data_IF_610882469175
#
_entry.id   IF_610882469175
#
_cell.length_a   1.000
_cell.length_b   1.000
_cell.length_c   1.000
_cell.angle_alpha   90.00
_cell.angle_beta   90.00
_cell.angle_gamma   90.00
#
_symmetry.space_group_name_H-M   'P 1'
#
loop_
_entity.id
_entity.type
_entity.pdbx_description
1 polymer ?
#
# COMPACT_ATOMS: atom_id res chain seq x y z
N UNK A 1 -2.32 10.56 -22.56
CA UNK A 1 -2.28 11.20 -20.95
C UNK A 1 -0.69 10.79 -20.50
N UNK A 2 0.34 11.86 -20.62
CA UNK A 2 1.22 11.70 -19.52
C UNK A 2 0.77 11.63 -17.67
N UNK A 3 0.74 10.25 -17.48
CA UNK A 3 1.00 10.00 -16.54
C UNK A 3 1.68 11.02 -15.15
N UNK A 4 1.21 12.12 -14.65
CA UNK A 4 1.57 12.94 -13.76
C UNK A 4 2.62 12.06 -12.53
N UNK A 5 3.77 12.09 -12.67
CA UNK A 5 4.69 11.26 -11.48
C UNK A 5 5.17 12.81 -10.62
N UNK A 6 5.11 12.14 -9.38
CA UNK A 6 5.70 12.90 -8.22
C UNK A 6 6.79 12.37 -7.50
N UNK A 7 7.79 13.29 -7.57
CA UNK A 7 9.12 12.57 -6.19
C UNK A 7 9.02 13.00 -5.20
N UNK A 8 9.89 12.95 -4.37
CA UNK A 8 9.49 12.85 -2.89
C UNK A 8 9.83 15.14 -2.63
N UNK A 9 10.64 15.43 -3.18
CA UNK A 9 10.60 17.11 -3.35
C UNK A 9 9.57 17.80 -3.68
N UNK A 10 8.59 16.95 -4.10
CA UNK A 10 7.05 17.59 -4.41
C UNK A 10 6.06 17.28 -3.55
N UNK A 11 6.04 16.49 -2.83
CA UNK A 11 5.60 15.93 -1.62
C UNK A 11 4.14 17.05 -1.59
N UNK A 12 4.70 18.40 -0.89
CA UNK A 12 3.73 19.30 -0.70
C UNK A 12 2.73 19.93 -2.17
N UNK A 13 3.73 19.81 -3.37
CA UNK A 13 2.98 19.92 -5.01
C UNK A 13 1.77 19.07 -5.08
N UNK A 14 2.06 17.82 -4.49
CA UNK A 14 0.72 16.50 -4.43
C UNK A 14 -0.13 17.17 -4.12
N UNK A 15 0.09 17.50 -3.06
CA UNK A 15 -1.41 17.54 -2.08
C UNK A 15 -2.38 18.86 -2.80
N UNK A 16 -1.20 20.22 -2.90
CA UNK A 16 -2.29 20.97 -4.01
C UNK A 16 -2.30 20.90 -5.03
N UNK A 17 -1.78 19.65 -5.99
CA UNK A 17 -2.52 19.50 -7.26
C UNK A 17 -3.78 18.71 -6.95
N UNK A 18 -3.85 17.60 -5.84
CA UNK A 18 -5.06 16.92 -5.53
C UNK A 18 -6.10 18.34 -5.26
N UNK A 19 -5.68 19.25 -4.28
CA UNK A 19 -6.77 20.32 -4.18
C UNK A 19 -6.88 21.30 -5.24
N UNK A 20 -6.34 21.54 -5.95
CA UNK A 20 -6.74 22.07 -7.27
C UNK A 20 -7.52 21.34 -8.63
N UNK A 21 -7.43 20.19 -8.33
CA UNK A 21 -8.66 19.07 -9.09
C UNK A 21 -9.12 18.03 -8.78
N UNK A 22 -10.91 18.61 -8.25
CA UNK A 22 -11.91 18.04 -7.50
C UNK A 22 -11.71 16.97 -7.99
N UNK A 23 -11.46 16.30 -9.57
CA UNK A 23 -11.55 14.96 -10.22
C UNK A 23 -10.99 13.66 -9.80
N UNK A 24 -9.59 14.39 -9.08
CA UNK A 24 -8.82 13.52 -8.51
C UNK A 24 -8.89 13.03 -7.21
N UNK A 25 -9.25 11.44 -6.62
CA UNK A 25 -10.09 10.96 -6.13
C UNK A 25 -9.41 9.80 -4.89
N UNK A 26 -8.35 9.74 -5.83
CA UNK A 26 -7.04 8.69 -5.24
C UNK A 26 -5.66 9.24 -5.70
N UNK A 27 -4.83 9.00 -4.46
CA UNK A 27 -3.18 8.68 -4.54
C UNK A 27 -2.92 7.36 -4.59
N UNK A 28 -2.26 7.13 -5.59
CA UNK A 28 -1.09 5.96 -5.53
C UNK A 28 0.35 6.33 -5.50
N UNK A 29 0.61 5.77 -4.09
CA UNK A 29 2.23 5.47 -4.14
C UNK A 29 2.79 3.97 -4.74
N UNK A 30 3.64 4.38 -6.00
CA UNK A 30 4.32 2.83 -6.39
C UNK A 30 5.87 3.52 -7.43
N UNK A 31 6.33 2.94 -7.66
CA UNK A 31 7.52 2.81 -8.70
C UNK A 31 8.47 2.43 -7.42
N UNK A 32 9.48 1.17 -7.99
CA UNK A 32 10.27 0.63 -7.25
C UNK A 32 9.33 0.10 -5.96
N UNK A 33 9.55 -0.09 -4.77
CA UNK A 33 8.68 -0.92 -3.84
C UNK A 33 8.56 0.19 -2.66
N UNK A 34 7.45 1.02 -2.16
CA UNK A 34 6.83 1.72 -1.54
C UNK A 34 8.06 1.59 0.04
N UNK A 35 7.37 -0.16 0.10
CA UNK A 35 8.05 -0.50 1.60
C UNK A 35 9.18 -0.53 1.88
N UNK A 36 10.02 -0.67 0.85
CA UNK A 36 11.47 -0.27 1.08
C UNK A 36 11.69 0.70 2.31
N UNK A 37 11.04 1.73 2.16
CA UNK A 37 11.17 2.75 3.15
C UNK A 37 10.87 2.94 4.64
N UNK A 38 11.96 3.16 5.04
CA UNK A 38 11.37 3.61 6.40
C UNK A 38 10.42 4.43 6.76
N UNK A 39 9.44 4.32 8.32
CA UNK A 39 8.22 4.71 8.36
C UNK A 39 8.24 5.91 8.42
N UNK A 40 9.51 7.01 9.07
CA UNK A 40 9.50 8.45 9.02
C UNK A 40 9.58 9.14 7.27
N UNK A 41 10.50 8.04 6.43
CA UNK A 41 10.17 8.73 5.04
C UNK A 41 8.81 8.30 4.24
N UNK A 42 8.26 6.78 4.32
CA UNK A 42 6.43 7.13 4.29
C UNK A 42 6.41 8.32 4.92
N UNK A 43 5.99 8.67 6.03
CA UNK A 43 5.45 9.96 6.43
C UNK A 43 5.57 11.26 6.29
N UNK A 44 7.05 10.97 5.66
CA UNK A 44 7.15 12.97 5.17
C UNK A 44 6.37 12.60 3.63
N UNK A 45 5.94 11.61 2.70
CA UNK A 45 4.84 11.55 1.34
C UNK A 45 3.90 11.85 2.60
N UNK A 46 3.18 11.39 3.23
CA UNK A 46 2.04 11.36 3.28
C UNK A 46 1.41 12.56 4.18
N UNK A 47 2.43 13.43 4.97
CA UNK A 47 2.18 14.21 6.04
C UNK A 47 1.19 15.70 5.24
N UNK A 48 1.77 15.74 3.74
CA UNK A 48 0.93 16.78 3.09
C UNK A 48 -0.69 16.40 3.01
N UNK A 49 -0.62 15.55 2.80
CA UNK A 49 -1.97 14.93 2.31
C UNK A 49 -2.94 14.86 3.68
N UNK A 50 -2.40 14.31 5.04
CA UNK A 50 -2.52 14.58 6.06
C UNK A 50 -2.56 15.60 6.92
N UNK A 51 -2.01 16.74 6.55
CA UNK A 51 -2.03 18.14 7.48
C UNK A 51 -3.64 18.99 7.71
N UNK A 52 -4.62 18.83 6.52
CA UNK A 52 -5.80 18.98 6.48
C UNK A 52 -6.40 18.07 5.75
N UNK A 53 -8.02 17.72 5.85
CA UNK A 53 -8.46 16.56 4.90
C UNK A 53 -8.84 17.54 3.81
N UNK A 54 -8.43 16.78 2.75
CA UNK A 54 -9.06 17.28 1.13
C UNK A 54 -9.75 17.03 0.41
N UNK A 55 -11.53 17.24 0.27
CA UNK A 55 -12.62 17.07 0.34
C UNK A 55 -12.99 16.01 -0.50
N UNK A 56 -11.68 16.05 -1.81
CA UNK A 56 -11.90 14.93 -3.03
C UNK A 56 -11.22 14.29 -3.05
N UNK A 57 -10.04 13.74 -2.16
CA UNK A 57 -9.54 12.42 -1.79
C UNK A 57 -9.82 11.89 -0.90
N UNK A 58 -10.34 10.64 -1.69
CA UNK A 58 -11.05 9.66 -1.02
C UNK A 58 -10.19 8.24 -0.51
N UNK A 59 -9.49 8.01 -1.60
CA UNK A 59 -7.94 6.97 -1.88
C UNK A 59 -7.28 7.16 -1.53
N UNK A 60 -5.65 6.06 -0.74
CA UNK A 60 -4.71 6.12 -0.57
C UNK A 60 -4.30 4.87 -0.89
N UNK A 61 -3.62 4.88 -1.85
CA UNK A 61 -2.87 3.18 -1.90
C UNK A 61 -1.97 3.33 -2.52
N UNK A 62 -1.39 2.03 -1.84
CA UNK A 62 0.29 1.75 -1.88
C UNK A 62 0.51 0.28 -2.39
N UNK A 63 0.91 0.51 -3.47
CA UNK A 63 1.19 -0.73 -4.01
C UNK A 63 2.56 -1.65 -3.73
N UNK A 64 2.86 -2.54 -3.69
CA UNK A 64 3.80 -3.38 -2.94
C UNK A 64 3.80 -5.09 -2.70
N UNK A 65 5.39 -5.30 -3.31
CA UNK A 65 5.46 -6.91 -3.06
C UNK A 65 5.63 -7.62 -1.59
N UNK A 66 6.15 -6.48 -0.53
CA UNK A 66 7.22 -6.79 0.28
C UNK A 66 6.30 -7.97 0.91
N UNK A 67 5.22 -7.89 1.12
CA UNK A 67 4.29 -9.22 1.99
C UNK A 67 4.87 -10.64 1.14
N UNK A 68 5.13 -10.54 0.19
CA UNK A 68 5.63 -11.77 -0.57
C UNK A 68 6.92 -11.80 -0.51
N UNK A 69 7.71 -11.25 -0.23
CA UNK A 69 9.44 -11.62 0.34
C UNK A 69 9.96 -11.09 1.31
N UNK A 70 9.27 -9.94 1.88
CA UNK A 70 10.20 -9.62 3.49
C UNK A 70 8.66 -9.31 4.28
N UNK A 71 7.97 -10.41 4.94
CA UNK A 71 6.76 -9.72 5.37
C UNK A 71 7.48 -9.09 7.52
N UNK A 72 8.33 -9.61 7.38
CA UNK A 72 8.96 -9.03 8.53
C UNK A 72 9.02 -7.77 8.50
N UNK A 73 8.84 -7.23 7.68
CA UNK A 73 9.30 -5.49 7.78
C UNK A 73 7.53 -4.90 8.32
N UNK A 74 6.89 -5.78 8.91
CA UNK A 74 5.31 -5.40 9.50
C UNK A 74 5.72 -6.21 10.71
N UNK A 75 6.91 -6.95 11.18
CA UNK A 75 6.44 -7.77 12.30
C UNK A 75 7.77 -7.82 13.26
N UNK A 76 9.17 -7.34 12.55
CA UNK A 76 10.47 -7.50 13.45
C UNK A 76 11.04 -6.28 12.81
N UNK A 77 10.85 -5.38 11.85
CA UNK A 77 11.57 -4.23 11.75
C UNK A 77 11.93 -3.41 12.58
N UNK A 78 12.83 -2.73 12.64
CA UNK A 78 12.85 -1.57 13.72
C UNK A 78 11.83 -0.35 13.96
N UNK A 79 11.30 -0.08 12.06
CA UNK A 79 9.96 0.88 12.43
C UNK A 79 8.87 0.21 12.26
N UNK A 80 8.05 -1.26 12.75
CA UNK A 80 7.24 -2.15 12.19
C UNK A 80 6.20 -1.40 12.65
N UNK A 81 5.87 -0.98 13.92
CA UNK A 81 5.29 -0.06 14.90
C UNK A 81 4.98 1.09 14.39
N UNK A 82 5.79 1.92 13.89
CA UNK A 82 5.59 3.26 13.01
C UNK A 82 5.21 3.00 12.06
N UNK A 83 5.57 2.47 11.34
CA UNK A 83 4.52 2.38 9.75
C UNK A 83 2.96 1.61 9.65
N UNK A 84 2.90 1.07 10.77
CA UNK A 84 1.48 0.68 11.34
C UNK A 84 0.37 1.57 11.93
N UNK A 85 0.86 2.36 12.87
CA UNK A 85 0.39 3.54 13.34
C UNK A 85 0.60 4.61 12.23
N UNK A 86 1.29 4.95 11.30
CA UNK A 86 1.30 5.49 10.18
C UNK A 86 0.00 5.07 9.52
N UNK A 87 -0.41 4.40 9.06
CA UNK A 87 -1.33 3.16 8.38
C UNK A 87 -2.57 3.41 9.25
N UNK A 88 -2.89 3.06 10.40
CA UNK A 88 -3.45 3.82 11.25
C UNK A 88 -4.03 5.28 10.95
N UNK A 89 -3.17 6.07 10.75
CA UNK A 89 -3.38 7.51 10.78
C UNK A 89 -4.22 7.75 10.09
N UNK A 90 -3.78 7.64 8.43
CA UNK A 90 -4.51 7.93 7.39
C UNK A 90 -5.73 7.19 7.53
N UNK A 91 -5.94 5.92 7.82
CA UNK A 91 -7.82 5.31 8.19
C UNK A 91 -8.18 6.92 8.90
N UNK A 92 -7.76 6.84 10.32
CA UNK A 92 -8.51 7.91 11.58
C UNK A 92 -8.24 9.15 10.59
N UNK A 93 -7.56 9.23 9.26
CA UNK A 93 -7.82 10.53 8.94
C UNK A 93 -8.94 11.14 8.02
N UNK A 94 -9.65 9.63 7.66
CA UNK A 94 -11.05 9.41 6.93
C UNK A 94 -11.02 8.78 5.72
N UNK A 95 -9.55 8.91 5.24
CA UNK A 95 -9.35 8.22 3.59
C UNK A 95 -9.06 6.60 3.99
N UNK A 96 -9.88 6.26 2.82
CA UNK A 96 -9.73 4.78 2.32
C UNK A 96 -8.25 4.10 2.13
N UNK A 97 -7.33 3.23 3.08
CA UNK A 97 -6.34 2.70 2.56
C UNK A 97 -6.61 1.98 2.41
N UNK A 98 -5.58 1.54 0.63
CA UNK A 98 -5.51 0.50 0.12
C UNK A 98 -3.97 0.09 0.19
N UNK A 99 -4.00 -1.36 0.90
CA UNK A 99 -2.64 -1.80 0.67
C UNK A 99 -2.79 -3.30 -0.90
N UNK A 100 -2.03 -2.53 -1.75
CA UNK A 100 -2.32 -3.46 -2.77
C UNK A 100 -1.08 -4.43 -3.09
N UNK A 101 -1.30 -5.43 -2.50
CA UNK A 101 -0.67 -6.28 -2.42
C UNK A 101 -0.13 -7.19 -3.49
N UNK A 102 1.63 -7.60 -3.83
CA UNK A 102 1.61 -8.24 -5.16
C UNK A 102 1.87 -9.34 -5.00
N UNK A 103 1.16 -10.43 -5.53
CA UNK A 103 1.26 -11.56 -4.88
C UNK A 103 1.41 -12.55 -6.55
N UNK A 104 2.18 -13.22 -6.40
CA UNK A 104 2.30 -14.10 -8.12
C UNK A 104 1.92 -15.49 -7.85
N UNK A 105 2.00 -16.33 -6.43
CA UNK A 105 1.60 -17.61 -6.37
C UNK A 105 0.84 -17.80 -5.11
N UNK A 106 -0.30 -18.76 -4.73
CA UNK A 106 -0.78 -19.06 -3.10
C UNK A 106 0.40 -19.69 -2.85
N UNK A 107 1.95 -19.78 -2.85
CA UNK A 107 2.80 -20.40 -1.76
C UNK A 107 3.25 -18.77 -0.99
N UNK A 108 3.39 -17.62 -2.24
CA UNK A 108 3.66 -16.78 -1.11
C UNK A 108 2.80 -16.14 0.28
N UNK A 109 1.17 -16.99 0.26
CA UNK A 109 0.37 -16.52 1.83
C UNK A 109 0.30 -17.84 2.40
N UNK A 110 1.23 -18.73 1.84
CA UNK A 110 1.41 -19.81 3.10
C UNK A 110 2.18 -20.00 4.44
N UNK A 111 3.16 -19.10 4.64
CA UNK A 111 4.26 -18.67 5.47
C UNK A 111 2.99 -17.95 6.96
N UNK A 112 3.54 -18.58 8.02
CA UNK A 112 3.12 -17.83 8.77
C UNK A 112 3.52 -16.26 9.11
N UNK A 113 4.69 -15.97 8.84
CA UNK A 113 4.95 -14.71 8.79
C UNK A 113 3.96 -14.18 8.21
N UNK A 114 3.92 -14.13 6.62
CA UNK A 114 2.66 -13.57 5.98
C UNK A 114 1.51 -13.13 6.22
N UNK A 115 1.12 -14.12 6.98
CA UNK A 115 -0.49 -14.19 7.41
C UNK A 115 -0.11 -13.41 8.46
N UNK A 116 0.59 -13.54 9.65
CA UNK A 116 0.85 -12.24 10.66
C UNK A 116 1.20 -11.00 9.96
N UNK A 117 1.76 -10.79 9.13
CA UNK A 117 1.91 -9.50 8.80
C UNK A 117 0.55 -8.99 7.90
N UNK A 118 -0.47 -9.35 7.19
CA UNK A 118 -1.15 -9.25 6.80
C UNK A 118 -2.45 -8.82 8.11
N UNK A 119 -2.47 -9.85 8.84
CA UNK A 119 -3.62 -9.46 10.30
C UNK A 119 -3.04 -7.94 11.20
N UNK A 120 -1.82 -7.88 11.22
CA UNK A 120 -1.15 -6.86 11.58
C UNK A 120 -1.89 -5.41 10.69
N UNK A 121 -1.64 -5.65 8.79
CA UNK A 121 -1.88 -4.19 8.19
C UNK A 121 -3.47 -4.11 8.48
N UNK A 122 -4.34 -5.45 8.06
CA UNK A 122 -5.89 -4.94 8.82
C UNK A 122 -6.33 -4.68 10.15
N UNK A 123 -5.60 -4.93 11.04
CA UNK A 123 -5.61 -4.34 12.24
C UNK A 123 -5.50 -2.77 12.05
N UNK A 124 -4.91 -2.33 11.35
CA UNK A 124 -4.87 -0.53 11.46
C UNK A 124 -6.47 -0.25 10.63
N UNK A 125 -7.24 -1.15 10.25
CA UNK A 125 -8.48 -0.62 9.36
C UNK A 125 -8.23 -0.47 7.33
N UNK A 126 -6.38 -0.41 7.73
CA UNK A 126 -6.30 -0.73 5.94
C UNK A 126 -6.74 -1.85 5.26
N UNK A 127 -7.40 -1.99 4.33
CA UNK A 127 -7.90 -2.97 3.64
C UNK A 127 -6.68 -3.69 2.25
N UNK A 128 -6.65 -5.01 2.43
CA UNK A 128 -5.75 -5.43 1.34
C UNK A 128 -6.64 -5.94 -0.02
N UNK A 129 -5.82 -5.32 -0.98
CA UNK A 129 -6.06 -5.41 -2.12
C UNK A 129 -5.04 -6.34 -3.10
N UNK A 130 -5.43 -7.43 -3.65
CA UNK A 130 -4.19 -7.82 -4.86
C UNK A 130 -4.29 -7.43 -5.84
N UNK A 131 -3.00 -7.53 -6.33
CA UNK A 131 -3.21 -7.37 -7.78
C UNK A 131 -1.93 -8.69 -8.12
N UNK A 132 -2.03 -9.08 -9.27
CA UNK A 132 -0.57 -10.13 -9.69
C UNK A 132 -1.09 -10.06 -11.54
N UNK A 133 0.06 -10.26 -12.19
CA UNK A 133 0.05 -10.54 -13.25
C UNK A 133 0.11 -12.25 -13.91
N UNK A 134 -0.93 -12.44 -14.80
CA UNK A 134 -0.38 -13.95 -15.04
C UNK A 134 0.57 -14.51 -15.67
N UNK A 135 1.70 -15.09 -15.56
CA UNK A 135 2.70 -15.40 -15.80
C UNK A 135 2.65 -16.97 -16.15
N UNK A 136 3.12 -17.33 -17.45
CA UNK A 136 3.42 -18.78 -18.02
C UNK A 136 3.81 -19.26 -17.20
N UNK A 137 3.38 -20.34 -16.56
CA UNK A 137 4.03 -21.30 -16.18
C UNK A 137 4.48 -21.25 -14.27
N UNK A 138 3.91 -20.45 -13.73
CA UNK A 138 3.75 -19.90 -12.58
C UNK A 138 2.50 -20.06 -12.29
N UNK A 139 1.09 -18.98 -12.66
CA UNK A 139 0.25 -19.05 -12.26
C UNK A 139 -0.83 -18.94 -13.39
N UNK A 140 -0.67 -19.45 -14.73
CA UNK A 140 -1.67 -19.27 -15.73
C UNK A 140 -2.36 -20.51 -15.51
N UNK A 141 -2.73 -21.02 -14.53
CA UNK A 141 -3.49 -22.54 -13.93
C UNK A 141 -4.46 -21.64 -13.29
N UNK A 142 -6.34 -21.87 -13.47
CA UNK A 142 -7.54 -21.56 -12.68
C UNK A 142 -7.35 -21.95 -11.31
N UNK A 143 -6.16 -23.30 -11.18
CA UNK A 143 -6.69 -23.91 -9.42
C UNK A 143 -5.97 -22.65 -8.88
N UNK A 144 -4.29 -22.13 -9.49
CA UNK A 144 -3.49 -21.31 -8.43
C UNK A 144 -4.11 -19.73 -8.47
N UNK A 145 -4.81 -19.35 -9.05
CA UNK A 145 -6.05 -18.27 -8.72
C UNK A 145 -6.82 -18.53 -7.92
N UNK A 146 -7.67 -19.78 -8.47
CA UNK A 146 -9.38 -20.50 -6.56
C UNK A 146 -8.30 -20.23 -5.40
N UNK A 147 -7.04 -20.80 -5.30
CA UNK A 147 -6.15 -21.15 -4.15
C UNK A 147 -6.12 -19.80 -3.18
N UNK A 148 -5.19 -18.96 -4.59
CA UNK A 148 -5.11 -17.47 -4.12
C UNK A 148 -6.16 -16.45 -3.17
N UNK A 149 -7.32 -16.71 -4.26
CA UNK A 149 -8.43 -15.86 -3.75
C UNK A 149 -9.12 -16.44 -2.29
N UNK A 150 -8.97 -17.96 -2.11
CA UNK A 150 -9.69 -18.58 -0.98
C UNK A 150 -8.89 -18.48 0.28
N UNK A 151 -7.50 -17.84 0.21
CA UNK A 151 -6.71 -17.19 1.24
C UNK A 151 -7.06 -16.39 2.17
#
# INVERSE_FOLDING_TARGET
MEGLKFAMQESSTLADYVKANPKVTDVLFTGGDPMIMRAKRMEAYLAPLLSERIPNLRNIRIGSKVLGYWPYKFLTDPDADEMLRLFERVVKHGYHLSFMAHFNHVRELETPAVEKAIRRIRNTGAVIRTQSPIMRHINDHPHIWRDMWRK
#
